data_IF_737433805303
#
_entry.id   IF_737433805303
#
_cell.length_a   1.000
_cell.length_b   1.000
_cell.length_c   1.000
_cell.angle_alpha   90.00
_cell.angle_beta   90.00
_cell.angle_gamma   90.00
#
_symmetry.space_group_name_H-M   'P 1'
#
loop_
_entity.id
_entity.type
_entity.pdbx_description
1 polymer ?
#
# COMPACT_ATOMS: atom_id res chain seq x y z
N UNK A 1 3.89 -1.66 -13.11
CA UNK A 1 4.47 -3.42 -12.39
C UNK A 1 5.90 -3.63 -12.41
N UNK A 2 6.73 -4.02 -12.25
CA UNK A 2 7.97 -4.76 -12.84
C UNK A 2 7.86 -6.38 -12.93
N UNK A 3 7.91 -7.03 -14.51
CA UNK A 3 8.00 -8.32 -14.70
C UNK A 3 9.19 -8.71 -15.49
N UNK A 4 9.48 -9.32 -16.06
CA UNK A 4 10.09 -9.76 -17.20
C UNK A 4 10.17 -9.16 -18.40
N UNK A 5 11.19 -9.05 -19.36
CA UNK A 5 10.32 -8.03 -20.30
C UNK A 5 9.40 -8.78 -21.45
N UNK A 6 9.33 -9.96 -21.03
CA UNK A 6 8.62 -10.78 -22.52
C UNK A 6 7.27 -10.31 -22.47
N UNK A 7 6.88 -9.83 -21.14
CA UNK A 7 5.46 -9.09 -21.29
C UNK A 7 5.36 -7.88 -21.35
N UNK A 8 6.22 -7.38 -21.82
CA UNK A 8 5.86 -6.00 -22.18
C UNK A 8 4.85 -5.88 -23.80
N UNK A 9 5.33 -7.34 -24.53
CA UNK A 9 4.52 -7.32 -25.95
C UNK A 9 3.06 -7.61 -25.75
N UNK A 10 3.04 -7.98 -23.66
CA UNK A 10 1.43 -8.32 -23.72
C UNK A 10 0.80 -6.96 -22.77
N UNK A 11 1.26 -6.49 -22.43
CA UNK A 11 1.21 -5.13 -21.29
C UNK A 11 2.01 -3.86 -21.46
N UNK A 12 1.06 -3.34 -22.63
CA UNK A 12 1.69 -2.04 -22.50
C UNK A 12 2.09 -1.33 -22.07
N UNK A 13 2.94 -0.04 -22.07
CA UNK A 13 3.69 0.69 -21.10
C UNK A 13 2.54 1.37 -20.55
N UNK A 14 1.74 2.47 -21.30
CA UNK A 14 0.75 2.98 -20.73
C UNK A 14 -0.24 2.33 -19.83
N UNK A 15 -0.66 1.16 -20.03
CA UNK A 15 -1.28 0.20 -19.18
C UNK A 15 -0.48 0.30 -17.80
N UNK A 16 0.57 -0.30 -18.36
CA UNK A 16 1.35 -0.76 -16.76
C UNK A 16 1.36 0.85 -15.68
N UNK A 17 1.53 1.77 -16.58
CA UNK A 17 1.76 3.04 -15.86
C UNK A 17 -0.28 3.60 -15.05
N UNK A 18 -1.46 3.17 -16.56
CA UNK A 18 -2.64 3.48 -15.88
C UNK A 18 -2.71 2.42 -14.54
N UNK A 19 -2.16 1.54 -14.44
CA UNK A 19 -2.46 0.36 -12.95
C UNK A 19 -1.88 1.18 -11.75
N UNK A 20 -0.30 1.98 -11.75
CA UNK A 20 -0.22 2.59 -11.15
C UNK A 20 -0.73 4.07 -10.75
N UNK A 21 -1.62 4.77 -11.72
CA UNK A 21 -1.66 6.18 -11.63
C UNK A 21 -3.29 6.38 -11.08
N UNK A 22 -3.92 5.38 -11.69
CA UNK A 22 -5.47 5.49 -11.77
C UNK A 22 -6.33 4.92 -9.73
N UNK A 23 -5.19 4.13 -9.89
CA UNK A 23 -5.64 3.84 -8.22
C UNK A 23 -5.86 4.34 -7.36
N UNK A 24 -5.26 5.74 -7.25
CA UNK A 24 -5.41 6.91 -6.07
C UNK A 24 -6.70 7.71 -6.84
N UNK A 25 -6.65 8.17 -7.85
CA UNK A 25 -8.62 9.13 -8.38
C UNK A 25 -9.48 7.88 -8.08
N UNK A 26 -9.67 6.56 -8.36
CA UNK A 26 -10.40 6.05 -8.06
C UNK A 26 -10.82 5.29 -6.62
N UNK A 27 -9.76 4.88 -5.82
CA UNK A 27 -10.08 5.19 -4.50
C UNK A 27 -10.18 6.15 -3.45
N UNK A 28 -10.10 7.64 -4.39
CA UNK A 28 -10.47 8.85 -3.62
C UNK A 28 -12.07 8.93 -4.03
N UNK A 29 -12.03 8.66 -5.31
CA UNK A 29 -13.72 8.85 -5.69
C UNK A 29 -14.43 7.79 -4.93
N UNK A 30 -14.00 6.55 -4.72
CA UNK A 30 -14.87 5.30 -3.92
C UNK A 30 -14.72 6.25 -2.36
N UNK A 31 -14.35 6.76 -1.53
CA UNK A 31 -14.33 7.44 -0.47
C UNK A 31 -15.49 8.38 -0.18
N UNK A 32 -15.37 9.20 -1.15
CA UNK A 32 -16.21 10.31 -1.84
C UNK A 32 -17.63 9.92 -1.71
N UNK A 33 -17.79 8.37 -2.56
CA UNK A 33 -18.89 8.03 -3.00
C UNK A 33 -19.97 6.88 -2.20
N UNK A 34 -18.97 6.56 -1.36
CA UNK A 34 -19.52 5.26 -0.50
C UNK A 34 -19.05 5.45 0.83
N UNK A 35 -19.62 5.23 2.04
CA UNK A 35 -19.07 5.17 3.19
C UNK A 35 -18.37 3.50 3.72
N UNK A 36 -17.19 3.95 3.89
CA UNK A 36 -16.18 2.68 4.09
C UNK A 36 -16.36 2.18 5.37
N UNK A 37 -16.45 0.96 5.89
CA UNK A 37 -16.45 0.62 7.33
C UNK A 37 -14.91 0.09 7.40
N UNK A 38 -13.54 0.94 7.98
CA UNK A 38 -12.95 0.85 8.91
C UNK A 38 -13.08 -0.05 9.77
N UNK A 39 -11.81 -0.98 10.25
CA UNK A 39 -11.81 -2.05 11.24
C UNK A 39 -11.27 -1.05 12.19
N UNK A 40 -11.30 -1.42 13.54
CA UNK A 40 -10.52 -0.71 14.46
C UNK A 40 -9.07 -0.24 14.50
N UNK A 41 -8.72 0.76 14.66
CA UNK A 41 -7.08 1.74 14.25
C UNK A 41 -6.30 0.40 14.52
N UNK A 42 -6.41 -0.15 15.79
CA UNK A 42 -5.19 -1.05 16.49
C UNK A 42 -5.39 -2.48 15.16
N UNK A 43 -6.57 -3.21 14.69
CA UNK A 43 -6.98 -3.96 13.98
C UNK A 43 -6.13 -3.85 12.42
N UNK A 44 -6.64 -2.28 12.02
CA UNK A 44 -6.09 -2.12 10.99
C UNK A 44 -4.47 -1.95 10.88
N UNK A 45 -3.98 -0.97 11.48
CA UNK A 45 -2.51 -1.23 11.32
C UNK A 45 -1.89 -2.57 11.99
N UNK A 46 -2.40 -3.55 12.59
CA UNK A 46 -1.69 -4.34 13.15
C UNK A 46 -1.92 -5.45 11.61
N UNK A 47 -2.78 -5.28 11.03
CA UNK A 47 -2.93 -5.75 9.55
C UNK A 47 -1.85 -5.36 8.41
N UNK A 48 -2.11 -4.23 8.45
CA UNK A 48 -0.75 -3.53 7.57
C UNK A 48 0.46 -3.94 7.93
N UNK A 49 0.91 -4.06 9.16
CA UNK A 49 2.01 -4.13 9.71
C UNK A 49 2.25 -5.86 9.25
N UNK A 50 1.68 -6.49 9.80
CA UNK A 50 1.69 -8.05 9.35
C UNK A 50 1.96 -8.21 8.16
N UNK A 51 1.05 -7.64 6.42
CA UNK A 51 1.20 -7.34 5.27
C UNK A 51 2.63 -7.18 4.93
N UNK A 52 2.96 -5.70 5.72
CA UNK A 52 4.21 -5.37 5.56
C UNK A 52 5.45 -6.46 5.32
N UNK A 53 5.41 -6.95 6.87
CA UNK A 53 6.31 -7.69 7.33
C UNK A 53 6.63 -8.87 6.35
N UNK A 54 4.99 -9.61 6.02
CA UNK A 54 5.39 -11.06 4.74
C UNK A 54 6.00 -10.64 3.96
N UNK A 55 5.64 -9.26 3.26
CA UNK A 55 6.15 -8.99 2.44
C UNK A 55 7.71 -8.81 2.18
N UNK A 56 7.91 -8.14 2.96
CA UNK A 56 9.57 -7.43 3.34
C UNK A 56 10.25 -9.02 3.69
N UNK A 57 9.73 -10.18 4.10
CA UNK A 57 10.34 -11.59 4.31
C UNK A 57 10.26 -12.48 2.88
N UNK A 58 9.28 -12.10 2.31
CA UNK A 58 9.47 -12.58 0.86
C UNK A 58 10.58 -12.56 0.29
N UNK A 59 10.47 -10.61 -0.53
CA UNK A 59 11.74 -10.45 -0.71
C UNK A 59 13.27 -10.62 -0.17
N UNK A 60 13.50 -10.78 1.15
CA UNK A 60 14.55 -10.93 1.67
C UNK A 60 14.68 -12.31 1.25
N UNK A 61 13.36 -12.95 1.32
CA UNK A 61 14.10 -14.75 0.89
C UNK A 61 14.31 -14.88 -0.75
N UNK A 62 13.80 -14.06 -1.67
CA UNK A 62 14.23 -14.24 -2.51
C UNK A 62 15.44 -13.61 -3.39
N UNK A 63 16.04 -12.82 -2.16
CA UNK A 63 17.42 -12.13 -2.30
C UNK A 63 18.34 -13.28 -2.22
N UNK A 64 18.11 -13.91 -1.11
CA UNK A 64 18.98 -14.93 -0.49
C UNK A 64 19.07 -16.22 -0.92
N UNK A 65 18.12 -16.25 -1.69
CA UNK A 65 18.13 -18.18 -2.71
C UNK A 65 18.46 -17.76 -4.10
N UNK A 66 18.33 -16.65 -4.83
CA UNK A 66 18.78 -15.51 -6.00
C UNK A 66 20.06 -15.39 -6.03
N UNK A 67 20.15 -15.05 -4.81
CA UNK A 67 21.48 -13.59 -5.20
C UNK A 67 21.06 -12.31 -5.64
N UNK A 68 20.13 -12.09 -5.98
CA UNK A 68 19.78 -11.47 -6.85
C UNK A 68 18.49 -10.41 -6.77
N UNK A 69 18.78 -8.90 -6.36
CA UNK A 69 17.36 -8.50 -6.14
C UNK A 69 16.36 -8.07 -6.98
N UNK A 70 15.02 -8.40 -6.09
CA UNK A 70 14.09 -8.07 -7.40
C UNK A 70 13.63 -6.25 -7.37
N UNK A 71 14.49 -5.87 -7.01
CA UNK A 71 14.26 -4.13 -7.30
C UNK A 71 15.44 -3.38 -7.47
N UNK A 72 16.03 -3.45 -8.60
CA UNK A 72 17.69 -3.19 -8.51
C UNK A 72 17.93 -1.50 -7.53
N UNK A 73 16.97 -0.90 -6.83
CA UNK A 73 17.48 0.33 -6.20
C UNK A 73 18.14 -0.55 -5.06
N UNK A 74 17.73 -1.59 -4.09
CA UNK A 74 18.01 -2.37 -3.00
C UNK A 74 19.21 -2.81 -2.89
N UNK A 75 20.16 -2.81 -4.13
CA UNK A 75 21.66 -3.28 -4.40
C UNK A 75 22.52 -2.11 -4.21
N UNK A 76 21.89 -1.14 -4.42
CA UNK A 76 22.61 0.48 -4.11
C UNK A 76 22.23 0.95 -2.82
N UNK A 77 21.98 0.06 -1.72
CA UNK A 77 21.74 0.70 -0.39
C UNK A 77 22.60 -0.30 0.21
N UNK A 78 22.94 0.09 1.54
CA UNK A 78 23.69 -0.34 2.78
C UNK A 78 22.55 -1.26 3.67
N UNK A 79 22.69 -1.75 4.52
CA UNK A 79 21.71 -2.86 5.35
C UNK A 79 21.34 -2.00 5.76
N UNK A 80 21.44 -0.52 6.65
CA UNK A 80 21.19 0.45 6.94
C UNK A 80 19.99 1.09 6.24
N UNK A 81 20.80 1.36 5.31
CA UNK A 81 19.88 1.91 4.22
C UNK A 81 18.60 1.31 3.57
N UNK A 82 18.74 0.01 3.77
CA UNK A 82 17.63 -1.18 3.39
C UNK A 82 16.45 -0.57 4.92
N UNK A 83 17.26 -1.34 5.94
CA UNK A 83 16.03 -0.69 7.12
C UNK A 83 15.33 0.44 7.58
N UNK A 84 16.17 1.45 6.88
CA UNK A 84 15.55 3.15 6.36
C UNK A 84 14.64 2.96 5.59
N UNK A 85 15.02 2.39 4.49
CA UNK A 85 13.53 2.29 3.29
C UNK A 85 12.44 1.67 3.58
N UNK A 86 12.48 0.55 3.73
CA UNK A 86 11.31 -0.37 4.62
C UNK A 86 10.76 0.35 5.55
N UNK A 87 11.41 1.04 6.60
CA UNK A 87 10.76 1.27 7.75
C UNK A 87 10.21 3.09 7.00
N UNK A 88 10.88 3.90 6.42
CA UNK A 88 9.94 4.93 6.27
C UNK A 88 8.58 4.74 5.25
N UNK A 89 8.88 3.42 4.27
CA UNK A 89 7.68 3.30 3.61
C UNK A 89 6.66 2.55 4.22
N UNK A 90 7.05 1.81 5.39
CA UNK A 90 5.72 1.48 6.47
C UNK A 90 5.21 2.83 6.97
N UNK A 91 5.85 3.33 7.46
CA UNK A 91 5.33 4.76 8.17
C UNK A 91 4.62 5.27 6.90
N UNK A 92 5.04 5.44 5.67
CA UNK A 92 4.34 6.14 4.45
C UNK A 92 2.95 5.79 4.31
N UNK A 93 2.72 4.31 4.03
CA UNK A 93 1.42 3.68 3.84
C UNK A 93 0.54 3.65 5.33
N UNK A 94 1.13 3.77 6.31
CA UNK A 94 0.52 3.82 7.89
C UNK A 94 -0.08 5.10 7.51
N UNK A 95 0.35 6.34 7.18
CA UNK A 95 -0.07 7.87 7.18
C UNK A 95 -1.09 7.62 5.37
N UNK A 96 -0.95 7.20 5.15
CA UNK A 96 -1.81 6.73 3.85
C UNK A 96 -3.50 6.36 4.32
N UNK A 97 -3.28 5.45 5.04
CA UNK A 97 -4.25 4.01 5.47
C UNK A 97 -4.80 5.45 6.48
N UNK A 98 -4.44 5.83 7.79
CA UNK A 98 -4.92 6.85 8.41
C UNK A 98 -5.58 8.07 8.10
N UNK A 99 -4.89 8.89 7.14
CA UNK A 99 -5.65 9.21 6.29
C UNK A 99 -6.73 9.27 5.03
N UNK A 100 -7.03 8.02 4.64
CA UNK A 100 -8.29 7.19 4.36
C UNK A 100 -9.21 7.43 5.38
N UNK A 101 -8.98 6.81 6.45
CA UNK A 101 -9.88 6.58 7.91
C UNK A 101 -10.18 8.27 7.83
N UNK A 102 -9.83 8.91 8.02
CA UNK A 102 -9.62 10.65 8.41
C UNK A 102 -10.91 11.18 7.45
N UNK A 103 -10.43 11.08 6.07
CA UNK A 103 -11.31 11.65 5.65
C UNK A 103 -12.50 10.79 5.05
N UNK A 104 -12.67 9.56 5.54
CA UNK A 104 -14.24 9.12 5.28
C UNK A 104 -14.69 9.18 7.23
N UNK A 105 -14.33 9.67 7.99
CA UNK A 105 -14.90 10.12 9.05
C UNK A 105 -15.59 11.66 8.87
N UNK A 106 -14.57 12.57 8.34
CA UNK A 106 -15.06 13.82 7.75
C UNK A 106 -16.22 13.50 7.11
N UNK A 107 -16.34 13.00 6.07
CA UNK A 107 -17.23 12.82 5.08
C UNK A 107 -18.47 12.17 5.56
N UNK A 108 -18.34 11.18 6.22
CA UNK A 108 -19.30 10.36 7.24
C UNK A 108 -19.69 10.22 8.08
N UNK A 109 -19.14 10.86 8.73
CA UNK A 109 -19.08 10.64 10.82
C UNK A 109 -20.47 11.02 11.35
N UNK A 110 -21.06 11.97 10.71
CA UNK A 110 -22.11 12.10 11.54
C UNK A 110 -23.81 11.23 10.70
N UNK A 111 -23.41 10.85 9.43
CA UNK A 111 -24.30 9.51 9.07
C UNK A 111 -24.44 8.51 10.17
N UNK A 112 -22.97 7.77 10.44
CA UNK A 112 -23.04 6.89 11.76
C UNK A 112 -23.06 6.93 13.06
N UNK A 113 -23.05 8.21 12.99
CA UNK A 113 -23.70 8.46 14.46
C UNK A 113 -25.11 8.29 14.93
N UNK A 114 -25.90 9.01 13.77
CA UNK A 114 -27.20 9.01 13.21
C UNK A 114 -27.42 7.65 12.99
N UNK A 115 -26.94 6.42 12.73
CA UNK A 115 -27.18 5.32 12.97
C UNK A 115 -27.07 4.23 14.13
N UNK A 116 -26.00 4.81 14.47
CA UNK A 116 -25.97 4.30 15.98
C UNK A 116 -27.04 4.31 17.43
N UNK A 117 -27.68 5.44 16.92
CA UNK A 117 -28.80 6.30 18.06
C UNK A 117 -30.03 6.02 18.14
N UNK A 118 -30.58 5.12 16.51
CA UNK A 118 -31.78 4.47 16.27
C UNK A 118 -31.56 3.08 16.68
#
# INVERSE_FOLDING_TARGET
>A
LIYPKVLDTIIPVWLNHAMHTFIFPITLAEVILRPHSYPSKKTGLTLLAAASIAYISRILWLYFETGTWVYPVFAKLSPVGLAAFFSLSYVFIASIYLLGEKLNHWKWGDMRQRKKRK
#
